data_IF_525805937390
#
_entry.id   IF_525805937390
#
_cell.length_a   1.000
_cell.length_b   1.000
_cell.length_c   1.000
_cell.angle_alpha   90.00
_cell.angle_beta   90.00
_cell.angle_gamma   90.00
#
_symmetry.space_group_name_H-M   'P 1'
#
loop_
_entity.id
_entity.type
_entity.pdbx_description
1 polymer ?
#
# COMPACT_ATOMS: atom_id res chain seq x y z
N UNK A 1 14.27 -9.34 13.81
CA UNK A 1 13.05 -8.83 13.23
C UNK A 1 11.79 -9.38 12.57
N UNK A 2 10.76 -8.45 13.08
CA UNK A 2 9.14 -9.64 12.52
C UNK A 2 9.23 -9.47 11.15
N UNK A 3 9.18 -10.33 10.53
CA UNK A 3 8.72 -10.59 9.36
C UNK A 3 7.29 -10.22 8.80
N UNK A 4 7.08 -9.45 7.84
CA UNK A 4 6.11 -8.91 7.30
C UNK A 4 4.88 -10.48 6.56
N UNK A 5 4.27 -10.63 7.16
CA UNK A 5 2.96 -12.14 6.75
C UNK A 5 3.36 -11.85 4.90
N UNK A 6 3.24 -13.35 4.55
CA UNK A 6 2.94 -13.19 3.05
C UNK A 6 1.84 -12.61 2.40
N UNK A 7 0.74 -12.13 3.28
CA UNK A 7 -0.82 -11.39 2.60
C UNK A 7 -0.12 -10.02 2.64
N UNK A 8 0.99 -9.48 3.85
CA UNK A 8 1.20 -7.86 3.72
C UNK A 8 2.30 -7.70 2.78
N UNK A 9 3.07 -8.81 1.85
CA UNK A 9 4.34 -8.42 1.18
C UNK A 9 3.42 -8.23 0.13
N UNK A 10 2.19 -8.07 -0.35
CA UNK A 10 1.61 -8.08 -1.95
C UNK A 10 0.50 -7.31 -2.24
N UNK A 11 0.33 -6.36 -1.20
CA UNK A 11 -1.35 -5.13 -1.16
C UNK A 11 -0.54 -4.14 -2.06
N UNK A 12 0.56 -4.28 -2.80
CA UNK A 12 0.07 -3.01 -4.10
C UNK A 12 -0.87 -2.97 -4.93
N UNK A 13 -1.47 -3.98 -5.46
CA UNK A 13 -2.45 -4.37 -5.84
C UNK A 13 -3.81 -4.04 -5.59
N UNK A 14 -4.11 -3.75 -4.24
CA UNK A 14 -5.23 -3.12 -3.30
C UNK A 14 -5.69 -2.07 -3.20
N UNK A 15 -4.02 -1.17 -2.75
CA UNK A 15 -3.95 0.07 -2.90
C UNK A 15 -4.19 0.54 -4.32
N UNK A 16 -3.60 -0.04 -5.36
CA UNK A 16 -3.65 0.53 -6.75
C UNK A 16 -5.20 0.52 -7.17
N UNK A 17 -6.16 -0.15 -6.91
CA UNK A 17 -7.36 -0.73 -7.42
C UNK A 17 -7.91 0.23 -6.15
N UNK A 18 -7.59 0.79 -4.93
CA UNK A 18 -8.29 1.84 -4.31
C UNK A 18 -8.20 2.91 -4.88
N UNK A 19 -7.18 3.65 -5.74
CA UNK A 19 -7.14 5.01 -6.14
C UNK A 19 -7.62 4.78 -7.46
N UNK A 20 -7.86 3.67 -8.27
CA UNK A 20 -8.54 3.78 -9.84
C UNK A 20 -9.91 4.12 -9.42
N UNK A 21 -10.05 3.50 -8.10
CA UNK A 21 -12.01 3.31 -8.02
C UNK A 21 -12.70 4.29 -7.00
N UNK A 22 -11.77 5.31 -5.87
CA UNK A 22 -12.40 6.30 -5.49
C UNK A 22 -11.85 7.58 -5.99
N UNK A 23 -12.96 8.06 -6.58
CA UNK A 23 -12.76 9.70 -7.27
C UNK A 23 -11.96 10.60 -5.85
N UNK A 24 -10.98 11.26 -6.64
CA UNK A 24 -10.68 12.16 -5.91
C UNK A 24 -9.17 11.83 -5.14
N UNK A 25 -8.83 10.28 -5.08
CA UNK A 25 -8.08 10.26 -4.29
C UNK A 25 -6.78 10.04 -5.41
N UNK A 26 -5.61 10.51 -5.34
CA UNK A 26 -4.25 10.92 -6.07
C UNK A 26 -3.41 9.65 -5.96
N UNK A 27 -3.03 9.36 -4.58
CA UNK A 27 -2.10 8.70 -4.45
C UNK A 27 -2.37 7.74 -2.50
N UNK A 28 -1.91 6.53 -2.70
CA UNK A 28 -2.10 6.01 -1.54
C UNK A 28 -0.47 5.09 -1.07
N UNK A 29 -0.11 5.24 0.08
CA UNK A 29 1.09 4.58 0.70
C UNK A 29 0.22 3.71 2.35
N UNK A 30 0.98 2.54 2.66
CA UNK A 30 1.07 1.90 3.84
C UNK A 30 2.16 1.47 4.34
N UNK A 31 2.00 2.26 5.64
CA UNK A 31 3.42 2.51 6.78
C UNK A 31 2.92 1.24 7.77
N UNK A 32 4.37 0.89 7.89
CA UNK A 32 4.23 0.24 9.72
C UNK A 32 3.44 1.11 10.61
N UNK A 33 3.36 0.69 11.64
CA UNK A 33 3.18 1.07 12.85
C UNK A 33 4.62 1.60 13.76
N UNK A 34 5.98 1.17 13.27
CA UNK A 34 7.06 1.98 13.27
C UNK A 34 7.58 2.91 12.39
N UNK A 35 6.69 3.33 11.35
CA UNK A 35 7.26 4.36 9.68
C UNK A 35 7.83 3.53 8.73
N UNK A 36 7.72 2.27 8.53
CA UNK A 36 8.46 1.64 7.37
C UNK A 36 7.49 1.25 6.42
N UNK A 37 7.37 1.81 5.32
CA UNK A 37 6.95 1.81 4.04
C UNK A 37 6.69 0.27 3.50
N UNK A 38 5.60 0.00 3.15
CA UNK A 38 5.06 -1.21 3.08
C UNK A 38 4.86 -1.93 1.66
N UNK A 39 3.55 -0.89 0.81
CA UNK A 39 3.26 -0.84 -0.13
C UNK A 39 2.89 1.10 -0.91
N UNK A 40 2.90 0.71 -2.04
CA UNK A 40 2.84 2.29 -2.41
C UNK A 40 1.97 2.15 -3.85
N UNK A 41 0.65 3.23 -4.34
CA UNK A 41 -0.20 2.47 -5.31
C UNK A 41 0.93 2.87 -6.66
N UNK A 42 0.44 2.38 -7.81
CA UNK A 42 1.19 2.31 -8.72
C UNK A 42 1.26 4.03 -9.10
N UNK A 43 2.25 4.75 -10.05
CA UNK A 43 2.13 5.80 -10.72
C UNK A 43 2.94 6.85 -9.89
N UNK A 44 3.36 6.21 -8.90
CA UNK A 44 4.43 7.06 -7.74
C UNK A 44 5.54 7.34 -8.31
#
# INVERSE_FOLDING_TARGET
MREMSQAARGINWLITDFVNNVPGVAHTVVVSADGLPLAFSDGF
#
